data_IF_041836029777
#
_entry.id   IF_041836029777
#
_cell.length_a   1.000
_cell.length_b   1.000
_cell.length_c   1.000
_cell.angle_alpha   90.00
_cell.angle_beta   90.00
_cell.angle_gamma   90.00
#
_symmetry.space_group_name_H-M   'P 1'
#
loop_
_entity.id
_entity.type
_entity.pdbx_description
1 polymer ?
#
# COMPACT_ATOMS: atom_id res chain seq x y z
N UNK A 1 3.03 -6.83 -6.99
CA UNK A 1 1.91 -6.97 -5.74
C UNK A 1 1.77 -7.69 -4.89
N UNK A 2 2.42 -7.91 -3.75
CA UNK A 2 2.80 -8.82 -2.88
C UNK A 2 1.50 -8.72 -1.87
N UNK A 3 0.84 -10.00 -1.62
CA UNK A 3 -0.33 -10.36 -1.09
C UNK A 3 0.36 -11.22 -0.04
N UNK A 4 0.46 -9.85 1.29
CA UNK A 4 0.87 -10.62 2.49
C UNK A 4 -0.51 -11.92 2.94
N UNK A 5 -0.45 -13.40 2.81
CA UNK A 5 -1.61 -14.11 3.37
C UNK A 5 -0.97 -14.68 4.19
N UNK A 6 -0.68 -14.41 5.75
CA UNK A 6 -0.87 -15.14 6.52
C UNK A 6 -2.12 -15.13 6.92
N UNK A 7 -3.08 -16.19 7.06
CA UNK A 7 -4.37 -16.58 7.18
C UNK A 7 -5.59 -15.59 6.68
N UNK A 8 -6.13 -15.87 5.59
CA UNK A 8 -6.91 -15.26 5.19
C UNK A 8 -8.40 -15.65 5.59
N UNK A 9 -7.98 -17.65 6.16
CA UNK A 9 -9.23 -17.97 6.73
C UNK A 9 -9.98 -17.73 7.82
N UNK A 10 -8.43 -17.41 8.55
CA UNK A 10 -8.89 -16.82 10.14
C UNK A 10 -8.89 -15.51 10.23
N UNK A 11 -8.35 -14.53 9.41
CA UNK A 11 -8.93 -13.37 9.09
C UNK A 11 -10.64 -12.74 9.27
N UNK A 12 -10.69 -13.90 8.31
CA UNK A 12 -12.77 -13.67 7.80
C UNK A 12 -13.45 -14.46 8.81
N UNK A 13 -13.00 -15.41 9.43
CA UNK A 13 -13.65 -16.00 10.69
C UNK A 13 -13.48 -15.08 11.75
N UNK A 14 -11.96 -13.98 12.29
CA UNK A 14 -12.44 -13.24 13.24
C UNK A 14 -13.07 -12.40 12.94
N UNK A 15 -13.15 -11.45 11.82
CA UNK A 15 -13.93 -10.05 11.48
C UNK A 15 -15.40 -10.97 11.55
N UNK A 16 -15.70 -11.99 11.24
CA UNK A 16 -17.36 -12.50 11.18
C UNK A 16 -17.29 -12.22 12.88
N UNK A 17 -16.57 -13.14 13.70
CA UNK A 17 -17.08 -13.14 15.09
C UNK A 17 -17.46 -12.02 15.50
N UNK A 18 -15.94 -11.08 15.27
CA UNK A 18 -16.16 -9.41 15.49
C UNK A 18 -17.32 -8.72 15.21
N UNK A 19 -18.33 -9.03 14.04
CA UNK A 19 -19.17 -8.56 13.73
C UNK A 19 -20.33 -9.12 14.41
N UNK A 20 -20.35 -9.64 15.44
CA UNK A 20 -21.50 -10.54 15.95
C UNK A 20 -21.77 -10.34 17.79
N UNK A 21 -20.59 -9.43 18.03
CA UNK A 21 -20.78 -8.73 19.38
C UNK A 21 -21.30 -7.34 18.77
N UNK A 22 -22.06 -6.88 20.09
CA UNK A 22 -22.85 -5.95 20.39
C UNK A 22 -21.88 -4.39 20.00
N UNK A 23 -20.32 -3.90 19.85
CA UNK A 23 -20.19 -3.33 19.36
C UNK A 23 -18.79 -3.89 18.36
N UNK A 24 -19.70 -4.55 17.45
CA UNK A 24 -18.93 -5.35 16.17
C UNK A 24 -18.44 -4.35 15.31
N UNK A 25 -19.09 -3.28 15.18
CA UNK A 25 -18.61 -2.32 13.42
C UNK A 25 -17.80 -1.44 14.41
N UNK A 26 -17.29 -1.11 15.42
CA UNK A 26 -16.25 -0.56 16.24
C UNK A 26 -15.04 -0.96 15.90
N UNK A 27 -15.55 -2.67 16.41
CA UNK A 27 -13.94 -3.34 16.44
C UNK A 27 -13.64 -3.87 15.51
N UNK A 28 -14.61 -3.84 14.19
CA UNK A 28 -14.17 -4.31 12.93
C UNK A 28 -13.27 -3.35 12.17
N UNK A 29 -13.54 -1.66 12.65
CA UNK A 29 -13.01 -0.78 12.37
C UNK A 29 -11.53 -0.78 12.52
N UNK A 30 -11.27 -0.89 14.18
CA UNK A 30 -9.95 -0.71 14.36
C UNK A 30 -9.27 -1.87 14.15
N UNK A 31 -9.51 -2.80 13.75
CA UNK A 31 -8.60 -4.57 13.39
C UNK A 31 -8.28 -3.63 11.51
N UNK A 32 -9.39 -3.00 11.16
CA UNK A 32 -8.65 -2.20 9.70
C UNK A 32 -7.83 -1.69 9.77
N UNK A 33 -8.01 -0.61 10.92
CA UNK A 33 -7.13 0.21 11.08
C UNK A 33 -5.66 -0.01 11.71
N UNK A 34 -5.81 -0.98 12.57
CA UNK A 34 -3.97 -1.17 13.13
C UNK A 34 -3.30 -2.30 11.78
N UNK A 35 -4.28 -3.12 11.11
CA UNK A 35 -3.66 -3.70 9.69
C UNK A 35 -2.68 -2.41 8.54
N UNK A 36 -3.51 -1.19 8.52
CA UNK A 36 -3.52 -0.23 7.82
C UNK A 36 -2.13 0.14 8.76
N UNK A 37 -2.25 0.56 9.81
CA UNK A 37 -1.32 1.08 10.47
C UNK A 37 0.18 0.37 10.71
N UNK A 38 0.22 -1.29 10.55
CA UNK A 38 1.27 -1.89 10.40
C UNK A 38 1.91 -1.47 9.02
N UNK A 39 1.53 -1.40 8.29
CA UNK A 39 2.19 -1.09 6.34
C UNK A 39 2.54 0.09 6.84
N UNK A 40 2.74 1.40 7.38
CA UNK A 40 2.77 2.54 7.27
C UNK A 40 4.29 2.76 6.84
N UNK A 41 5.33 1.94 7.87
CA UNK A 41 6.56 1.90 7.60
C UNK A 41 7.58 1.73 6.06
N UNK A 42 6.44 0.79 5.64
CA UNK A 42 6.51 0.32 4.31
C UNK A 42 6.19 1.33 3.13
N UNK A 43 4.89 2.39 3.49
CA UNK A 43 4.97 3.36 2.36
C UNK A 43 5.17 4.50 2.65
N UNK A 44 5.72 4.67 4.19
CA UNK A 44 6.85 5.57 4.08
C UNK A 44 8.21 5.08 3.18
N UNK A 45 8.85 4.15 3.35
CA UNK A 45 10.22 3.40 2.61
C UNK A 45 9.50 4.31 0.92
N UNK A 46 8.71 3.01 0.28
CA UNK A 46 8.28 3.33 -1.10
C UNK A 46 7.77 4.85 -1.26
N UNK A 47 7.48 5.81 -0.32
CA UNK A 47 7.74 6.81 -0.96
C UNK A 47 8.86 7.81 -0.77
N UNK A 48 9.69 7.36 -0.18
CA UNK A 48 11.48 7.85 0.08
C UNK A 48 12.30 7.27 -1.35
N UNK A 49 12.11 5.73 -1.65
CA UNK A 49 13.02 5.33 -3.00
C UNK A 49 11.77 6.16 -3.91
N UNK A 50 10.76 6.64 -4.30
CA UNK A 50 10.45 7.36 -5.37
C UNK A 50 11.16 8.74 -5.15
N UNK A 51 10.93 9.69 -4.12
CA UNK A 51 11.72 10.65 -3.81
C UNK A 51 13.20 10.65 -4.41
N UNK A 52 14.03 9.69 -3.98
CA UNK A 52 15.38 9.06 -4.42
C UNK A 52 15.69 9.09 -5.80
N UNK A 53 14.54 8.99 -6.53
CA UNK A 53 14.87 9.05 -8.15
C UNK A 53 15.27 10.38 -8.29
N UNK A 54 16.44 10.27 -9.44
CA UNK A 54 17.20 11.74 -9.54
C UNK A 54 16.02 12.16 -11.12
N UNK A 55 15.60 13.66 -10.25
CA UNK A 55 14.63 14.05 -11.72
C UNK A 55 15.80 15.60 -12.33
N UNK A 56 16.19 14.77 -13.56
CA UNK A 56 16.71 16.22 -14.42
C UNK A 56 15.99 16.83 -15.10
N UNK A 57 15.95 17.77 -15.33
CA UNK A 57 14.90 18.77 -16.59
C UNK A 57 15.08 20.54 -16.03
N UNK A 58 14.15 21.23 -16.86
CA UNK A 58 13.97 22.50 -16.60
C UNK A 58 12.65 22.26 -15.58
N UNK A 59 12.20 23.84 -15.08
CA UNK A 59 11.14 23.78 -14.37
C UNK A 59 9.96 23.44 -15.51
N UNK A 60 9.43 22.27 -14.68
CA UNK A 60 8.15 22.46 -16.17
C UNK A 60 6.73 22.32 -15.06
N UNK A 61 5.81 23.53 -15.53
CA UNK A 61 4.49 23.59 -14.95
C UNK A 61 3.53 22.50 -14.53
N UNK A 62 3.16 22.98 -13.31
CA UNK A 62 2.39 21.96 -12.73
C UNK A 62 3.37 20.69 -12.00
N UNK A 63 1.92 19.90 -10.98
CA UNK A 63 2.87 18.77 -10.10
C UNK A 63 3.79 18.12 -10.76
N UNK A 64 4.57 17.96 -10.30
CA UNK A 64 6.20 16.78 -10.50
C UNK A 64 5.83 15.51 -9.71
N UNK A 65 6.22 14.78 -10.96
CA UNK A 65 5.78 13.43 -10.99
C UNK A 65 5.74 12.43 -9.75
N UNK A 66 7.18 12.81 -9.40
CA UNK A 66 7.27 11.92 -8.28
C UNK A 66 6.71 12.16 -6.59
N UNK A 67 5.75 13.60 -6.45
CA UNK A 67 5.45 13.49 -5.16
C UNK A 67 3.96 13.44 -5.49
N UNK A 68 3.52 13.41 -6.84
CA UNK A 68 2.25 13.32 -8.10
C UNK A 68 1.92 11.14 -7.62
N UNK A 69 2.90 10.51 -7.72
CA UNK A 69 2.79 9.19 -7.60
C UNK A 69 2.76 8.63 -6.19
N UNK A 70 3.60 9.18 -5.46
CA UNK A 70 3.65 9.26 -3.77
C UNK A 70 2.27 9.60 -2.72
N UNK A 71 1.65 10.52 -3.42
CA UNK A 71 0.52 10.97 -2.84
C UNK A 71 -0.70 9.49 -3.60
N UNK A 72 -0.63 8.60 -3.95
CA UNK A 72 -1.31 7.55 -4.88
C UNK A 72 -0.95 6.44 -4.10
N UNK A 73 0.11 6.47 -3.56
CA UNK A 73 0.67 5.02 -2.46
C UNK A 73 -0.61 5.20 -1.03
N UNK A 74 -0.94 3.88 -0.73
CA UNK A 74 -1.70 3.90 0.04
C UNK A 74 -1.60 2.03 0.63
N UNK A 75 -1.59 2.27 2.24
CA UNK A 75 -2.48 1.13 2.96
C UNK A 75 -3.63 1.17 2.45
N UNK A 76 -4.36 -0.27 2.28
CA UNK A 76 -5.48 -0.91 2.36
C UNK A 76 -5.49 -2.12 3.00
N UNK A 77 -6.70 -2.00 3.85
CA UNK A 77 -7.07 -3.35 4.66
C UNK A 77 -8.49 -4.00 4.64
N UNK A 78 -8.70 -5.00 4.27
CA UNK A 78 -9.89 -5.62 3.77
C UNK A 78 -9.93 -7.20 4.81
N UNK A 79 -11.17 -7.05 5.62
CA UNK A 79 -11.40 -8.06 6.23
C UNK A 79 -12.42 -9.13 6.04
N UNK A 80 -13.06 -8.83 4.56
CA UNK A 80 -13.86 -9.81 3.60
C UNK A 80 -13.48 -9.91 2.56
N UNK A 81 -14.09 -10.72 1.78
CA UNK A 81 -14.20 -11.05 0.26
C UNK A 81 -12.84 -11.82 0.02
N UNK A 82 -12.70 -12.43 -1.40
CA UNK A 82 -11.56 -13.17 -2.39
C UNK A 82 -10.16 -12.28 -1.81
N UNK A 83 -10.30 -10.81 -2.09
CA UNK A 83 -9.00 -10.37 -1.14
C UNK A 83 -8.44 -10.07 0.31
N UNK A 84 -8.62 -10.81 1.14
CA UNK A 84 -9.03 -10.45 2.91
C UNK A 84 -7.42 -10.50 2.80
N UNK A 85 -6.95 -9.07 3.73
CA UNK A 85 -5.45 -9.23 4.28
C UNK A 85 -5.62 -7.46 4.21
N UNK A 86 -4.20 -7.54 4.09
CA UNK A 86 -3.64 -5.95 4.39
C UNK A 86 -2.43 -5.67 3.03
N UNK A 87 -2.76 -4.74 2.34
CA UNK A 87 -1.83 -4.15 1.07
C UNK A 87 -1.43 -2.99 0.79
N UNK A 88 -0.60 -2.88 0.68
CA UNK A 88 -0.14 -1.72 -0.35
C UNK A 88 -0.13 -1.58 -1.54
N UNK A 89 -0.76 -0.54 -2.21
CA UNK A 89 -1.40 -0.10 -3.44
C UNK A 89 -0.96 1.33 -3.98
N UNK A 90 -0.43 1.11 -5.16
CA UNK A 90 -0.43 2.80 -5.45
C UNK A 90 -1.11 2.30 -7.12
N UNK A 91 -2.21 4.00 -6.78
CA UNK A 91 -3.33 4.08 -7.62
C UNK A 91 -2.80 4.70 -8.92
N UNK A 92 -4.11 4.72 -9.88
CA UNK A 92 -3.24 5.41 -11.47
C UNK A 92 -3.33 7.08 -10.75
N UNK A 93 -2.35 7.42 -11.72
CA UNK A 93 -2.22 9.18 -11.47
C UNK A 93 -2.98 9.98 -12.91
N UNK A 94 -4.19 9.74 -13.09
CA UNK A 94 -4.88 11.23 -14.04
C UNK A 94 -4.77 12.10 -14.32
N UNK A 95 -4.31 12.82 -13.11
CA UNK A 95 -3.86 14.12 -13.08
C UNK A 95 -2.64 14.32 -13.99
N UNK A 96 -1.70 13.68 -13.72
CA UNK A 96 -0.12 13.76 -13.89
C UNK A 96 0.07 13.55 -15.34
N UNK A 97 -0.17 15.61 -16.20
CA UNK A 97 0.06 15.79 -17.23
C UNK A 97 0.09 14.13 -18.67
N UNK A 98 -0.96 14.02 -18.40
CA UNK A 98 -1.36 12.70 -18.69
C UNK A 98 -0.93 11.09 -18.81
N UNK A 99 -0.33 11.31 -18.02
CA UNK A 99 0.65 9.91 -17.70
C UNK A 99 -0.15 8.75 -16.40
N UNK A 100 -1.24 8.87 -17.03
CA UNK A 100 -2.10 8.08 -16.04
C UNK A 100 -1.63 6.51 -15.27
N UNK A 101 -0.38 5.97 -16.03
CA UNK A 101 -0.06 4.48 -15.76
C UNK A 101 1.39 4.94 -14.94
N UNK A 102 1.29 5.97 -14.49
CA UNK A 102 2.87 6.51 -14.13
C UNK A 102 3.33 5.18 -12.93
N UNK A 103 2.73 4.75 -12.03
CA UNK A 103 3.56 4.09 -10.89
C UNK A 103 3.67 2.20 -11.84
N UNK A 104 2.88 2.15 -12.27
CA UNK A 104 3.38 0.71 -13.09
C UNK A 104 4.78 1.08 -13.92
N UNK A 105 4.68 2.07 -15.06
CA UNK A 105 6.13 2.64 -15.30
C UNK A 105 6.90 2.88 -15.02
N UNK A 106 6.93 3.25 -13.18
CA UNK A 106 8.22 3.53 -12.58
C UNK A 106 8.76 2.27 -12.59
N UNK A 107 7.93 1.26 -12.41
CA UNK A 107 8.42 -0.05 -11.46
C UNK A 107 8.90 -0.80 -12.61
N UNK A 108 8.51 -0.58 -14.06
CA UNK A 108 8.66 -1.32 -15.38
C UNK A 108 10.32 -1.06 -15.73
N UNK A 109 11.14 -2.41 -16.13
CA UNK A 109 12.74 -2.17 -16.33
C UNK A 109 12.74 -1.77 -17.93
N UNK A 110 11.31 -1.92 -18.07
CA UNK A 110 11.27 -1.21 -20.00
C UNK A 110 11.18 -0.22 -19.86
N UNK A 111 10.97 0.50 -18.81
CA UNK A 111 10.67 1.95 -18.74
C UNK A 111 9.40 2.42 -19.80
N UNK A 112 10.19 3.95 -19.82
CA UNK A 112 9.10 4.42 -20.83
C UNK A 112 9.28 5.52 -21.84
N UNK A 113 8.96 5.39 -22.95
CA UNK A 113 9.91 6.80 -23.75
C UNK A 113 8.67 8.23 -23.10
N UNK A 114 9.45 9.29 -23.02
CA UNK A 114 9.19 10.36 -22.88
C UNK A 114 9.62 11.14 -24.18
N UNK A 115 9.10 12.96 -24.19
CA UNK A 115 10.05 13.66 -24.63
C UNK A 115 10.87 14.27 -23.71
N UNK A 116 12.08 14.79 -24.15
CA UNK A 116 13.16 15.95 -23.93
C UNK A 116 12.42 17.15 -24.19
N UNK A 117 11.49 17.61 -22.84
CA UNK A 117 10.84 19.24 -22.48
C UNK A 117 12.16 20.23 -23.85
N UNK A 118 11.88 20.90 -24.72
CA UNK A 118 12.50 22.21 -25.65
C UNK A 118 13.48 21.32 -26.63
N UNK A 119 13.32 20.03 -26.71
CA UNK A 119 14.37 19.91 -28.04
C UNK A 119 13.52 18.34 -29.20
N UNK A 120 12.40 18.46 -28.94
CA UNK A 120 11.54 17.86 -29.64
C UNK A 120 11.81 16.16 -29.51
N UNK A 121 13.13 15.71 -29.08
CA UNK A 121 13.51 14.32 -28.77
C UNK A 121 13.06 13.63 -27.80
N UNK A 122 12.92 12.20 -28.51
CA UNK A 122 12.24 10.96 -27.78
C UNK A 122 13.40 10.41 -26.77
N UNK A 123 13.05 10.51 -25.89
CA UNK A 123 14.10 9.62 -24.30
C UNK A 123 13.74 8.26 -23.72
N UNK A 124 14.10 7.07 -23.64
CA UNK A 124 13.81 5.80 -22.48
C UNK A 124 14.03 6.29 -21.12
N UNK A 125 12.90 6.68 -20.62
CA UNK A 125 13.41 6.42 -19.01
C UNK A 125 13.09 5.12 -18.65
N UNK A 126 14.37 4.53 -18.26
CA UNK A 126 14.17 3.70 -17.45
C UNK A 126 13.83 3.36 -16.19
N UNK A 127 12.44 2.67 -15.89
CA UNK A 127 12.00 2.10 -14.29
C UNK A 127 13.26 1.41 -13.66
N UNK A 128 13.07 1.48 -12.23
CA UNK A 128 13.64 -0.10 -11.31
C UNK A 128 12.45 -0.45 -10.59
N UNK A 129 12.58 -1.83 -11.10
CA UNK A 129 11.82 -2.97 -11.20
C UNK A 129 11.83 -3.07 -9.48
N UNK A 130 11.48 -3.07 -8.42
CA UNK A 130 11.48 -3.39 -7.15
C UNK A 130 11.66 -1.95 -6.15
N UNK A 131 10.95 -0.64 -6.68
CA UNK A 131 11.03 0.42 -5.89
C UNK A 131 9.57 -0.11 -5.08
N UNK A 132 8.58 -0.67 -5.32
CA UNK A 132 7.52 -0.98 -4.83
C UNK A 132 7.44 -2.58 -3.96
N UNK A 133 8.18 -3.57 -4.71
CA UNK A 133 8.31 -4.46 -3.78
C UNK A 133 9.02 -4.79 -2.93
N UNK A 134 10.59 -4.20 -3.32
CA UNK A 134 11.25 -4.53 -2.21
C UNK A 134 11.37 -4.16 -1.35
N UNK A 135 10.57 -3.11 -0.59
CA UNK A 135 10.34 -2.43 0.40
C UNK A 135 9.88 -2.99 1.33
N UNK A 136 8.54 -3.76 0.89
CA UNK A 136 7.46 -5.10 1.31
C UNK A 136 8.28 -6.38 1.68
N UNK A 137 9.20 -6.55 0.51
CA UNK A 137 9.69 -7.71 0.42
C UNK A 137 10.45 -8.10 2.06
N UNK A 138 11.50 -6.95 1.79
CA UNK A 138 12.38 -7.21 3.33
C UNK A 138 11.81 -6.90 4.50
N UNK A 139 10.48 -6.44 4.71
CA UNK A 139 10.21 -6.33 5.74
C UNK A 139 8.71 -7.17 6.19
N UNK A 140 8.62 -8.24 5.31
CA UNK A 140 7.45 -9.45 5.16
C UNK A 140 7.55 -9.70 6.21
N UNK A 141 8.45 -10.23 7.71
CA UNK A 141 8.55 -10.67 8.77
C UNK A 141 7.65 -9.85 9.58
N UNK A 142 8.32 -8.68 9.48
CA UNK A 142 7.41 -8.02 10.31
C UNK A 142 6.10 -7.18 10.27
N UNK A 143 5.81 -7.38 8.91
CA UNK A 143 4.28 -7.11 8.40
C UNK A 143 3.62 -8.53 8.83
N UNK A 144 3.74 -9.85 8.82
CA UNK A 144 3.43 -11.12 9.52
C UNK A 144 2.49 -11.08 10.67
N UNK A 145 4.33 -10.90 11.78
CA UNK A 145 3.96 -10.34 13.63
C UNK A 145 3.16 -9.58 13.61
N UNK A 146 3.15 -7.95 12.74
CA UNK A 146 2.18 -6.98 13.05
C UNK A 146 0.62 -7.91 12.96
N UNK A 147 0.09 -8.18 11.56
CA UNK A 147 -1.09 -8.95 11.30
C UNK A 147 -1.32 -9.82 12.59
N UNK A 148 0.13 -10.58 13.22
CA UNK A 148 -1.21 -11.82 13.94
C UNK A 148 -1.21 -11.02 14.95
N UNK A 149 -0.10 -10.18 15.72
CA UNK A 149 -0.24 -9.10 16.67
C UNK A 149 -2.16 -8.64 17.01
N UNK A 150 -2.01 -7.85 15.53
CA UNK A 150 -3.67 -7.22 15.42
C UNK A 150 -5.01 -8.38 15.32
N UNK A 151 -4.53 -9.31 15.46
CA UNK A 151 -5.86 -10.47 15.68
C UNK A 151 -5.75 -11.37 16.52
N UNK A 152 -4.46 -11.23 17.54
CA UNK A 152 -4.80 -11.87 18.80
C UNK A 152 -5.11 -10.25 19.63
N UNK A 153 -4.89 -9.12 19.48
CA UNK A 153 -5.20 -7.74 20.34
C UNK A 153 -6.84 -8.12 20.01
N UNK A 154 -7.39 -8.14 18.72
CA UNK A 154 -8.71 -8.03 18.60
C UNK A 154 -9.40 -9.25 19.13
N UNK A 155 -9.04 -10.89 19.31
CA UNK A 155 -9.53 -11.97 19.42
C UNK A 155 -9.34 -11.48 21.44
N UNK A 156 -8.58 -10.77 21.96
CA UNK A 156 -8.64 -10.17 23.69
C UNK A 156 -9.83 -9.66 23.57
N UNK A 157 -10.01 -8.83 22.97
CA UNK A 157 -11.11 -7.70 23.01
C UNK A 157 -12.31 -8.65 23.00
N UNK A 158 -12.80 -9.76 22.32
CA UNK A 158 -13.67 -10.03 22.12
C UNK A 158 -14.04 -10.86 23.44
N UNK A 159 -13.04 -12.03 24.09
CA UNK A 159 -12.78 -12.62 25.00
C UNK A 159 -13.31 -11.45 26.60
N UNK A 160 -12.56 -10.67 26.36
CA UNK A 160 -12.53 -9.40 27.28
C UNK A 160 -14.51 -8.68 27.61
N UNK A 161 -15.01 -8.63 26.35
CA UNK A 161 -16.44 -8.28 25.89
C UNK A 161 -17.45 -9.30 26.32
N UNK A 162 -17.44 -10.94 26.21
CA UNK A 162 -17.94 -11.87 26.47
C UNK A 162 -17.85 -11.83 28.05
N UNK A 163 -16.81 -12.17 28.81
CA UNK A 163 -16.45 -12.36 30.35
C UNK A 163 -17.64 -11.05 31.28
N UNK A 164 -18.08 -10.05 30.12
CA UNK A 164 -18.82 -8.72 30.98
C UNK A 164 -20.43 -9.51 30.89
N UNK A 165 -20.93 -9.85 30.34
CA UNK A 165 -22.08 -10.53 29.69
C UNK A 165 -22.45 -11.80 30.72
#
# INVERSE_FOLDING_TARGET
>A
MIELSADQQALQALARALGREADGKKLRRDLAKELRQALQPAVGEIKAGLMSIGSGGLPADGEPLRPAVARKIKAEARLSGRQTGARVRARRTEAVRGFRHAPKRLNSAKGWRRPVFGTGLWVVQLGKPGYFDDPLERRRGEFRTAVHKAMEDAAARIAASTQRR
#
